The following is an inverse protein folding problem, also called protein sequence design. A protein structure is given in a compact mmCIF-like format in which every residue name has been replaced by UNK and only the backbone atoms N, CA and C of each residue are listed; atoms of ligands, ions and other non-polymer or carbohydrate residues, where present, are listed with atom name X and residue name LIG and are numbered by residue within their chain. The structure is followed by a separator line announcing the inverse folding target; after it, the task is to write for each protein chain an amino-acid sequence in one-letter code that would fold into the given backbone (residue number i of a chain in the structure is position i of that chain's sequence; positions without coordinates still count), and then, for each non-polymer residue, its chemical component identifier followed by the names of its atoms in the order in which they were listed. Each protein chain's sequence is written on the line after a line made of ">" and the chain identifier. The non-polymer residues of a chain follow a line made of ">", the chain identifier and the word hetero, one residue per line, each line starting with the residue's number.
data_IF_797815973143
#
_entry.id   IF_797815973143
#
_cell.length_a   1.000
_cell.length_b   1.000
_cell.length_c   1.000
_cell.angle_alpha   90.00
_cell.angle_beta   90.00
_cell.angle_gamma   90.00
#
_symmetry.space_group_name_H-M   'P 1'
#
loop_
_entity.id
_entity.type
_entity.pdbx_description
1 polymer ?
#
# COMPACT_ATOMS: atom_id res chain seq x y z
N UNK A 1 7.32 15.08 21.08
CA UNK A 1 8.51 13.99 20.53
C UNK A 1 9.18 13.73 19.57
N UNK A 2 10.39 13.77 19.88
CA UNK A 2 11.37 13.31 18.49
C UNK A 2 10.65 12.39 17.69
N UNK A 3 9.96 12.66 16.33
CA UNK A 3 9.66 11.33 15.71
C UNK A 3 10.63 10.75 14.82
N UNK A 4 11.07 10.96 14.83
CA UNK A 4 12.87 10.41 14.21
C UNK A 4 13.23 9.49 14.51
N UNK A 5 13.53 8.38 13.41
CA UNK A 5 13.98 6.74 13.37
C UNK A 5 15.22 7.52 14.39
N UNK A 6 15.59 7.23 16.02
CA UNK A 6 16.77 7.06 16.34
C UNK A 6 17.89 5.76 16.77
N UNK A 7 18.97 5.55 16.28
CA UNK A 7 19.40 4.58 16.73
C UNK A 7 19.05 3.63 17.98
N UNK A 8 18.87 4.03 19.38
CA UNK A 8 18.40 3.47 20.02
C UNK A 8 16.68 2.61 19.67
N UNK A 9 15.83 3.16 18.89
CA UNK A 9 14.23 2.78 18.23
C UNK A 9 14.80 1.62 17.16
N UNK A 10 15.91 2.00 16.14
CA UNK A 10 16.35 0.49 15.32
C UNK A 10 16.92 -0.51 16.11
N UNK A 11 17.62 -0.51 16.91
CA UNK A 11 18.56 -1.36 17.88
C UNK A 11 17.59 -2.30 18.39
N UNK A 12 16.04 -1.85 19.36
CA UNK A 12 14.89 -2.47 19.56
C UNK A 12 14.13 -3.33 18.31
N UNK A 13 13.95 -2.64 17.13
CA UNK A 13 13.11 -3.24 15.97
C UNK A 13 14.25 -4.10 15.72
N UNK A 14 15.27 -4.57 15.51
CA UNK A 14 16.25 -5.30 15.01
C UNK A 14 16.26 -7.10 16.46
N UNK A 15 16.60 -6.11 17.47
CA UNK A 15 16.13 -7.58 18.56
C UNK A 15 15.30 -7.89 18.71
N UNK A 16 14.07 -7.26 18.53
CA UNK A 16 12.98 -7.75 18.22
C UNK A 16 12.97 -8.91 16.75
N UNK A 17 13.30 -8.29 15.29
CA UNK A 17 13.69 -9.09 14.59
C UNK A 17 14.66 -10.67 14.92
N UNK A 18 14.99 -10.38 15.91
CA UNK A 18 16.71 -11.07 16.18
C UNK A 18 15.42 -12.12 17.50
N UNK A 19 14.90 -11.70 17.63
CA UNK A 19 13.71 -12.68 18.58
C UNK A 19 13.35 -13.57 18.35
N UNK A 20 12.74 -13.25 16.52
CA UNK A 20 12.03 -14.17 15.82
C UNK A 20 12.09 -15.06 14.95
N UNK A 21 13.68 -14.45 14.54
CA UNK A 21 14.29 -15.22 13.31
C UNK A 21 15.41 -16.13 13.62
N UNK A 22 16.17 -15.41 14.86
CA UNK A 22 16.89 -16.72 15.66
C UNK A 22 18.21 -16.82 14.52
N UNK A 23 18.77 -15.67 14.57
CA UNK A 23 19.68 -15.76 13.14
C UNK A 23 21.10 -15.85 14.05
N UNK A 24 21.06 -15.71 15.24
CA UNK A 24 22.49 -15.85 16.43
C UNK A 24 22.87 -14.61 16.81
N UNK A 25 22.63 -13.02 15.98
CA UNK A 25 23.27 -12.09 15.75
C UNK A 25 23.60 -11.87 17.35
N UNK A 26 24.86 -11.40 17.82
CA UNK A 26 25.20 -10.24 18.80
C UNK A 26 24.58 -9.07 18.99
N UNK A 27 24.60 -8.14 19.73
CA UNK A 27 24.75 -7.02 20.63
C UNK A 27 24.85 -6.14 19.85
N UNK A 28 26.39 -6.14 19.59
CA UNK A 28 26.92 -5.64 18.99
C UNK A 28 26.92 -5.68 17.44
N UNK A 29 26.58 -6.71 16.67
CA UNK A 29 26.35 -6.57 15.64
C UNK A 29 25.12 -5.80 15.10
N UNK A 30 23.63 -6.01 16.17
CA UNK A 30 22.53 -5.36 16.43
C UNK A 30 22.64 -3.68 16.20
N UNK A 31 23.38 -3.60 17.22
CA UNK A 31 23.65 -1.95 17.37
C UNK A 31 24.57 -1.66 15.90
N UNK A 32 26.02 -2.49 15.04
CA UNK A 32 26.60 -2.03 14.12
C UNK A 32 25.45 -1.81 13.01
N UNK A 33 24.29 -3.01 12.81
CA UNK A 33 23.24 -2.71 11.81
C UNK A 33 22.05 -1.50 12.25
N UNK A 34 22.15 -1.06 13.33
CA UNK A 34 21.40 0.20 13.57
C UNK A 34 21.71 1.17 13.11
N UNK A 35 23.39 1.29 13.26
CA UNK A 35 23.62 2.70 12.41
C UNK A 35 23.77 2.38 11.26
N UNK A 36 23.73 1.16 10.42
CA UNK A 36 23.62 1.16 8.86
C UNK A 36 22.36 1.66 8.08
N UNK A 37 21.32 0.96 9.13
CA UNK A 37 19.96 0.98 9.22
C UNK A 37 19.64 2.85 9.25
N UNK A 38 20.15 3.75 9.81
CA UNK A 38 19.74 4.62 10.38
C UNK A 38 20.46 5.56 9.31
N UNK A 39 21.30 5.52 7.99
CA UNK A 39 21.49 5.94 7.25
C UNK A 39 20.41 5.69 6.05
N UNK A 40 20.44 4.58 5.87
CA UNK A 40 18.88 4.31 4.76
C UNK A 40 18.02 4.61 4.47
N UNK A 41 17.56 4.56 6.10
CA UNK A 41 15.82 4.91 6.43
C UNK A 41 16.05 6.91 6.76
N UNK A 42 17.21 7.22 6.47
CA UNK A 42 17.34 8.50 6.70
C UNK A 42 16.19 9.70 5.79
N UNK A 43 15.36 10.14 6.13
CA UNK A 43 14.01 11.23 5.82
C UNK A 43 12.66 10.06 6.10
N UNK A 44 13.04 8.74 6.15
CA UNK A 44 11.51 8.08 6.60
C UNK A 44 11.02 8.73 7.72
N UNK A 45 8.87 8.37 7.60
CA UNK A 45 8.77 8.43 8.93
C UNK A 45 8.74 7.11 9.61
N UNK A 46 8.85 7.43 10.79
CA UNK A 46 9.04 6.35 11.76
C UNK A 46 7.84 5.48 11.78
N UNK A 47 6.54 6.02 12.19
CA UNK A 47 5.80 5.16 12.27
C UNK A 47 5.32 3.95 11.20
N UNK A 48 5.45 4.84 9.81
CA UNK A 48 5.48 3.81 8.56
C UNK A 48 6.74 2.91 8.64
N UNK A 49 8.07 3.21 8.93
CA UNK A 49 9.27 1.90 9.11
C UNK A 49 8.89 1.00 10.06
N UNK A 50 7.93 1.48 11.22
CA UNK A 50 7.41 0.57 12.13
C UNK A 50 6.71 -0.51 11.53
N UNK A 51 5.75 0.01 11.20
CA UNK A 51 4.26 -0.64 10.29
C UNK A 51 4.96 -1.78 9.52
N UNK A 52 6.05 -1.44 8.23
CA UNK A 52 6.69 -1.67 7.24
C UNK A 52 7.44 -3.53 8.24
N UNK A 53 8.18 -3.22 9.40
CA UNK A 53 8.87 -4.38 9.80
C UNK A 53 7.59 -5.30 10.42
N UNK A 54 6.41 -4.81 10.80
CA UNK A 54 5.54 -5.40 11.45
C UNK A 54 4.66 -6.46 9.94
N UNK A 55 4.82 -5.77 9.05
CA UNK A 55 4.41 -6.10 7.44
C UNK A 55 5.55 -7.29 7.45
N UNK A 56 7.05 -7.12 7.09
CA UNK A 56 7.62 -7.85 6.83
C UNK A 56 7.67 -8.89 7.20
N UNK A 57 7.41 -9.14 8.89
CA UNK A 57 7.35 -10.53 9.83
C UNK A 57 6.29 -11.01 9.44
N UNK A 58 5.34 -10.85 8.42
CA UNK A 58 4.27 -11.50 8.27
C UNK A 58 4.68 -11.93 6.66
N UNK A 59 4.83 -11.78 6.08
CA UNK A 59 5.73 -11.97 4.44
C UNK A 59 6.37 -12.43 4.62
N UNK A 60 7.69 -12.82 5.47
CA UNK A 60 8.84 -13.04 5.13
C UNK A 60 9.18 -13.99 6.18
N UNK A 61 10.16 -15.12 6.33
CA UNK A 61 10.64 -15.97 7.29
C UNK A 61 12.10 -15.31 7.21
N UNK A 62 12.46 -14.19 6.69
CA UNK A 62 14.29 -13.59 6.56
C UNK A 62 13.94 -12.70 7.12
N UNK A 63 14.89 -12.56 8.33
CA UNK A 63 15.57 -11.48 8.56
C UNK A 63 15.59 -10.20 7.64
N UNK A 64 14.96 -9.08 8.14
CA UNK A 64 14.73 -7.90 6.95
C UNK A 64 16.10 -7.38 6.61
N UNK A 65 16.53 -6.77 5.68
CA UNK A 65 17.39 -5.99 5.01
C UNK A 65 17.04 -4.23 4.68
N UNK A 66 17.36 -3.24 4.77
CA UNK A 66 16.70 -1.76 4.80
C UNK A 66 16.26 -1.62 3.45
N UNK A 67 16.61 -2.57 2.46
CA UNK A 67 15.74 -2.46 1.25
C UNK A 67 13.82 -3.12 1.12
N UNK A 68 14.21 -4.50 2.02
CA UNK A 68 12.97 -4.86 2.39
C UNK A 68 11.74 -3.76 3.36
N UNK A 69 12.13 -3.26 4.09
CA UNK A 69 11.95 -2.25 5.14
C UNK A 69 11.39 -1.33 3.43
N UNK A 70 11.88 -0.70 2.95
CA UNK A 70 11.71 0.67 2.23
C UNK A 70 10.80 0.24 1.04
N UNK A 71 10.95 -0.76 0.46
CA UNK A 71 10.07 -1.33 -0.44
C UNK A 71 8.51 -1.48 -0.36
N UNK A 72 8.16 -1.61 1.60
CA UNK A 72 6.87 -2.03 2.27
C UNK A 72 6.70 -0.46 2.13
N UNK A 73 7.19 0.34 2.64
CA UNK A 73 6.79 1.59 2.91
C UNK A 73 5.85 2.93 2.13
N UNK A 74 5.48 2.17 0.82
CA UNK A 74 4.27 2.52 -0.18
C UNK A 74 3.16 2.19 0.40
N UNK A 75 3.06 0.63 1.39
CA UNK A 75 1.87 0.11 2.13
C UNK A 75 1.42 0.73 3.42
N UNK A 76 2.59 1.71 3.81
CA UNK A 76 2.61 1.92 5.06
C UNK A 76 2.11 3.10 5.67
N UNK A 77 2.18 4.13 4.34
CA UNK A 77 1.96 5.47 4.55
C UNK A 77 0.44 5.80 4.76
N UNK A 78 -0.52 4.99 4.20
CA UNK A 78 -1.98 4.97 4.45
C UNK A 78 -2.74 5.07 6.07
N UNK A 79 -1.81 4.47 6.66
CA UNK A 79 -2.97 4.05 7.55
C UNK A 79 -3.90 5.20 8.56
N UNK A 80 -3.28 6.33 7.99
CA UNK A 80 -4.31 7.58 8.58
C UNK A 80 -4.81 8.17 7.96
N UNK A 81 -4.45 8.42 6.61
CA UNK A 81 -5.14 8.92 5.09
C UNK A 81 -6.06 7.83 4.93
N UNK A 82 -6.27 7.15 5.33
CA UNK A 82 -7.90 6.03 5.28
C UNK A 82 -9.02 6.73 6.36
N UNK A 83 -8.92 7.70 7.11
CA UNK A 83 -9.48 8.33 8.16
C UNK A 83 -9.80 9.39 7.64
N UNK A 84 -9.21 10.09 6.84
CA UNK A 84 -9.33 11.57 6.39
C UNK A 84 -9.67 11.40 5.03
N UNK A 85 -9.50 9.95 4.42
CA UNK A 85 -10.18 10.12 3.03
C UNK A 85 -11.58 10.46 3.24
N UNK A 86 -11.98 11.47 3.27
CA UNK A 86 -13.25 12.07 3.28
C UNK A 86 -13.73 11.46 2.00
N UNK A 87 -14.92 10.05 2.22
CA UNK A 87 -15.11 9.65 1.10
C UNK A 87 -15.33 10.76 -0.33
N UNK A 88 -14.27 10.81 -1.58
CA UNK A 88 -14.83 11.50 -2.75
C UNK A 88 -16.39 12.23 -2.28
N UNK A 89 -16.63 13.17 -2.60
CA UNK A 89 -18.46 13.71 -2.19
C UNK A 89 -18.32 12.57 -3.33
N UNK A 90 -19.60 12.14 -3.37
CA UNK A 90 -20.09 10.93 -4.24
C UNK A 90 -21.39 12.51 -4.32
N UNK A 91 -20.61 13.29 -5.59
CA UNK A 91 -21.83 14.32 -6.33
C UNK A 91 -22.16 12.58 -7.11
N UNK A 92 -23.22 12.52 -6.41
CA UNK A 92 -24.89 11.99 -7.25
C UNK A 92 -24.89 13.20 -8.27
N UNK A 93 -23.98 13.50 -9.53
CA UNK A 93 -24.30 13.90 -10.24
C UNK A 93 -25.57 13.36 -10.58
N UNK A 94 -26.57 13.65 -10.57
CA UNK A 94 -28.27 13.15 -11.21
C UNK A 94 -27.96 12.96 -12.60
N UNK A 95 -27.33 11.98 -13.06
CA UNK A 95 -26.93 10.93 -14.09
C UNK A 95 -28.35 11.06 -14.25
N UNK A 96 -29.04 11.85 -15.50
CA UNK A 96 -30.36 11.85 -15.90
C UNK A 96 -30.40 10.31 -16.67
N UNK A 97 -31.56 9.57 -16.97
CA UNK A 97 -32.11 8.34 -16.99
C UNK A 97 -31.42 7.91 -17.92
N UNK A 98 -29.72 7.45 -18.30
CA UNK A 98 -29.53 6.71 -18.55
C UNK A 98 -28.00 6.58 -17.94
N UNK A 99 -27.81 5.23 -17.10
CA UNK A 99 -26.73 5.55 -16.38
C UNK A 99 -26.04 4.92 -17.79
N UNK A 100 -24.62 5.14 -17.26
CA UNK A 100 -23.49 4.32 -17.49
C UNK A 100 -23.31 2.89 -17.67
N UNK A 101 -23.75 2.55 -16.38
CA UNK A 101 -24.45 1.16 -16.57
C UNK A 101 -25.23 -0.31 -17.28
N UNK A 102 -26.10 0.45 -17.81
CA UNK A 102 -27.20 0.39 -19.12
C UNK A 102 -25.94 0.39 -20.56
N UNK A 103 -24.89 1.35 -20.63
CA UNK A 103 -24.24 1.24 -21.66
C UNK A 103 -23.20 0.11 -21.36
N UNK A 104 -22.63 -0.10 -20.49
CA UNK A 104 -21.68 -1.47 -20.68
C UNK A 104 -22.26 -2.54 -20.87
N UNK A 105 -23.61 -2.48 -19.91
CA UNK A 105 -24.53 -4.04 -19.73
C UNK A 105 -24.51 -4.08 -22.16
N UNK A 106 -25.11 -3.18 -22.45
CA UNK A 106 -25.69 -3.29 -24.10
C UNK A 106 -24.37 -3.19 -24.85
N UNK A 107 -22.93 -2.96 -24.73
CA UNK A 107 -21.70 -3.36 -24.83
C UNK A 107 -21.25 -4.49 -25.08
N UNK A 108 -21.76 -5.18 -23.90
CA UNK A 108 -21.67 -6.75 -23.47
C UNK A 108 -22.39 -7.11 -24.65
N UNK A 109 -23.73 -7.45 -24.57
CA UNK A 109 -24.69 -7.74 -25.13
C UNK A 109 -24.50 -7.93 -26.96
N UNK A 110 -24.06 -6.42 -27.01
CA UNK A 110 -23.43 -6.18 -28.60
C UNK A 110 -22.52 -7.24 -29.04
N UNK A 111 -21.16 -7.84 -28.11
CA UNK A 111 -20.28 -8.03 -28.25
C UNK A 111 -20.15 -9.75 -28.30
N UNK A 112 -21.87 -9.86 -27.77
CA UNK A 112 -22.17 -11.93 -27.57
C UNK A 112 -22.94 -12.05 -28.59
N UNK A 113 -23.62 -11.09 -29.59
CA UNK A 113 -23.90 -11.29 -31.26
C UNK A 113 -25.48 -11.03 -30.61
N UNK A 114 -25.76 -10.66 -29.68
CA UNK A 114 -26.91 -9.61 -29.91
C UNK A 114 -27.75 -8.39 -31.00
N UNK A 115 -28.39 -8.64 -32.04
CA UNK A 115 -28.27 -8.29 -32.89
C UNK A 115 -29.00 -6.71 -32.54
N UNK A 116 -30.21 -6.84 -31.46
CA UNK A 116 -30.56 -5.44 -30.97
C UNK A 116 -29.81 -4.80 -30.35
N UNK A 117 -29.17 -5.24 -29.36
CA UNK A 117 -28.21 -4.11 -28.80
C UNK A 117 -27.28 -3.46 -29.77
N UNK A 118 -26.45 -4.75 -31.02
CA UNK A 118 -25.56 -4.04 -32.03
C UNK A 118 -26.45 -2.65 -32.69
N UNK A 119 -27.60 -2.51 -33.16
CA UNK A 119 -28.33 -1.83 -33.76
C UNK A 119 -28.75 -0.38 -33.10
N UNK A 120 -28.91 -0.53 -31.57
CA UNK A 120 -28.79 0.12 -30.31
C UNK A 120 -27.26 1.25 -30.11
N UNK A 121 -26.31 0.18 -30.12
CA UNK A 121 -25.14 0.70 -30.18
C UNK A 121 -25.17 1.72 -31.10
N UNK A 122 -24.91 1.47 -32.81
CA UNK A 122 -24.85 2.36 -33.42
C UNK A 122 -25.78 3.45 -34.05
N UNK A 123 -27.01 3.05 -33.43
CA UNK A 123 -27.74 4.57 -33.16
C UNK A 123 -26.91 5.39 -32.10
N UNK A 124 -26.41 5.09 -31.24
CA UNK A 124 -25.58 5.57 -30.08
C UNK A 124 -24.71 6.41 -30.69
N UNK A 125 -24.02 6.02 -31.64
CA UNK A 125 -22.66 6.58 -32.43
C UNK A 125 -23.39 7.79 -33.13
N UNK A 126 -24.08 7.76 -33.69
CA UNK A 126 -23.93 9.19 -34.67
C UNK A 126 -24.68 10.31 -34.68
N UNK A 127 -25.41 10.09 -33.02
CA UNK A 127 -25.40 11.30 -32.28
C UNK A 127 -24.43 11.77 -31.64
#
# INVERSE_FOLDING_TARGET
>A
MDMRIDRLWLIMRLAECEAVYRTGRSQEELALLADIWAQDLEGQDREAVGRAFVLHRQESGRFPCPADILRLLPRCRHAERRQDAAALPVETVAVGPRSHRDMARLLLQALRGDSEARNEMQRLRVQ
#
